data_IF_102597119915
#
_entry.id   IF_102597119915
#
_cell.length_a   1.000
_cell.length_b   1.000
_cell.length_c   1.000
_cell.angle_alpha   90.00
_cell.angle_beta   90.00
_cell.angle_gamma   90.00
#
_symmetry.space_group_name_H-M   'P 1'
#
loop_
_entity.id
_entity.type
_entity.pdbx_description
1 polymer ?
#
# COMPACT_ATOMS: atom_id res chain seq x y z
N UNK A 1 -0.58 2.53 -8.98
CA UNK A 1 -1.77 1.33 -8.36
C UNK A 1 -1.15 0.77 -7.29
N UNK A 2 0.13 1.04 -6.33
CA UNK A 2 0.34 1.04 -5.03
C UNK A 2 -0.39 2.23 -4.33
N UNK A 3 -0.32 3.53 -4.79
CA UNK A 3 -0.91 4.28 -4.23
C UNK A 3 -2.37 4.12 -3.51
N UNK A 4 -3.25 3.60 -4.74
CA UNK A 4 -4.48 3.51 -4.77
C UNK A 4 -4.99 2.25 -3.88
N UNK A 5 -4.21 1.06 -3.55
CA UNK A 5 -3.87 0.41 -2.38
C UNK A 5 -4.21 0.97 -1.13
N UNK A 6 -2.88 2.13 -1.05
CA UNK A 6 -2.57 2.42 0.51
C UNK A 6 -3.65 3.37 0.95
N UNK A 7 -4.39 4.25 -0.43
CA UNK A 7 -5.74 4.62 0.28
C UNK A 7 -6.45 4.18 0.38
N UNK A 8 -7.10 3.13 -0.01
CA UNK A 8 -8.22 1.96 0.36
C UNK A 8 -8.07 1.09 1.67
N UNK A 9 -6.70 1.04 2.37
CA UNK A 9 -5.99 0.37 3.16
C UNK A 9 -6.52 1.85 4.27
N UNK A 10 -5.86 2.94 4.52
CA UNK A 10 -6.09 4.12 5.16
C UNK A 10 -7.54 4.21 5.84
N UNK A 11 -8.36 4.23 4.21
CA UNK A 11 -10.00 4.34 4.45
C UNK A 11 -10.37 3.50 5.22
N UNK A 12 -10.59 2.08 4.92
CA UNK A 12 -11.44 1.14 5.36
C UNK A 12 -10.76 0.25 6.31
N UNK A 13 -9.12 -0.46 6.04
CA UNK A 13 -8.59 -1.33 6.86
C UNK A 13 -7.74 -0.57 8.43
N UNK A 14 -7.62 0.82 8.40
CA UNK A 14 -8.08 1.35 9.39
C UNK A 14 -8.65 1.38 10.51
N UNK A 15 -10.12 1.35 10.10
CA UNK A 15 -11.11 1.33 10.69
C UNK A 15 -11.63 -0.15 11.54
N UNK A 16 -11.38 -1.05 10.70
CA UNK A 16 -11.15 -2.39 11.22
C UNK A 16 -10.38 -3.12 12.62
N UNK A 17 -11.03 -3.41 13.37
CA UNK A 17 -10.62 -3.95 14.97
C UNK A 17 -10.51 -5.78 14.67
N UNK A 18 -11.04 -6.08 13.73
CA UNK A 18 -11.42 -7.52 13.82
C UNK A 18 -10.44 -8.21 12.52
N UNK A 19 -9.45 -9.07 13.28
CA UNK A 19 -8.78 -9.86 12.08
C UNK A 19 -9.21 -10.77 11.35
N UNK A 20 -10.41 -11.13 11.39
CA UNK A 20 -11.40 -12.06 10.16
C UNK A 20 -11.56 -10.61 9.09
N UNK A 21 -11.90 -9.75 9.60
CA UNK A 21 -12.34 -8.46 8.83
C UNK A 21 -11.33 -8.25 8.04
N UNK A 22 -9.99 -8.01 8.50
CA UNK A 22 -8.86 -7.22 7.85
C UNK A 22 -8.66 -8.43 6.60
N UNK A 23 -8.55 -9.99 7.15
CA UNK A 23 -8.72 -10.83 6.33
C UNK A 23 -9.69 -10.46 4.83
N UNK A 24 -10.79 -10.73 4.77
CA UNK A 24 -11.31 -10.88 4.23
C UNK A 24 -11.25 -9.47 3.32
N UNK A 25 -11.23 -8.26 4.17
CA UNK A 25 -11.00 -7.13 2.98
C UNK A 25 -9.57 -7.14 2.49
N UNK A 26 -8.74 -7.90 2.45
CA UNK A 26 -7.52 -7.75 1.83
C UNK A 26 -7.43 -9.12 0.79
N UNK A 27 -8.89 -9.90 0.94
CA UNK A 27 -9.06 -10.88 -0.40
C UNK A 27 -9.56 -9.69 -0.93
N UNK A 28 -10.91 -9.10 -0.88
CA UNK A 28 -11.31 -8.14 -1.40
C UNK A 28 -10.63 -7.42 -2.32
N UNK A 29 -9.71 -6.68 -1.90
CA UNK A 29 -8.38 -5.85 -2.81
C UNK A 29 -8.19 -6.76 -3.65
N UNK A 30 -7.48 -7.50 -3.48
CA UNK A 30 -6.66 -8.40 -4.02
C UNK A 30 -7.36 -9.01 -5.43
N UNK A 31 -8.92 -9.38 -4.95
CA UNK A 31 -9.63 -9.64 -6.07
C UNK A 31 -10.03 -8.34 -6.81
N UNK A 32 -10.62 -7.17 -6.15
CA UNK A 32 -10.35 -5.97 -7.75
C UNK A 32 -8.93 -5.68 -8.25
N UNK A 33 -8.09 -5.83 -7.54
CA UNK A 33 -6.80 -5.72 -8.65
C UNK A 33 -6.74 -6.65 -9.19
N UNK A 34 -7.07 -7.61 -9.05
CA UNK A 34 -7.31 -9.08 -10.28
C UNK A 34 -8.06 -8.59 -11.17
N UNK A 35 -9.41 -8.32 -11.27
CA UNK A 35 -10.32 -8.14 -11.90
C UNK A 35 -10.78 -6.55 -12.79
N UNK A 36 -10.24 -5.82 -12.07
CA UNK A 36 -10.26 -4.52 -12.61
C UNK A 36 -9.07 -4.18 -13.21
N UNK A 37 -7.56 -3.95 -12.66
CA UNK A 37 -7.19 -4.00 -12.81
C UNK A 37 -6.01 -5.02 -13.85
N UNK A 38 -6.70 -6.08 -13.80
CA UNK A 38 -6.26 -6.77 -14.69
C UNK A 38 -4.36 -7.19 -14.08
N UNK A 39 -4.02 -7.04 -12.93
CA UNK A 39 -3.23 -6.96 -12.78
C UNK A 39 -2.94 -8.16 -11.42
N UNK A 40 -1.84 -8.97 -10.71
CA UNK A 40 -1.32 -9.60 -9.79
C UNK A 40 -1.46 -9.01 -8.51
N UNK A 41 -1.86 -8.54 -7.58
CA UNK A 41 -1.42 -8.27 -5.93
C UNK A 41 0.02 -8.30 -5.92
N UNK A 42 0.55 -9.57 -5.88
CA UNK A 42 1.87 -10.60 -5.52
C UNK A 42 2.96 -9.83 -6.50
N UNK A 43 2.65 -9.12 -8.06
CA UNK A 43 3.46 -8.64 -8.90
C UNK A 43 3.55 -7.56 -8.48
N UNK A 44 2.78 -6.50 -7.74
CA UNK A 44 2.52 -5.13 -7.30
C UNK A 44 4.11 -4.90 -6.12
N UNK A 45 3.35 -5.98 -5.36
CA UNK A 45 4.73 -6.06 -3.58
C UNK A 45 5.52 -7.15 -3.91
N UNK A 46 6.21 -8.01 -4.95
CA UNK A 46 6.95 -8.59 -4.67
C UNK A 46 8.88 -7.68 -4.43
N UNK A 47 8.84 -6.12 -4.25
CA UNK A 47 9.69 -5.85 -3.50
C UNK A 47 9.34 -5.51 -1.65
N UNK A 48 8.49 -6.22 -1.68
CA UNK A 48 8.24 -6.19 0.23
C UNK A 48 8.55 -7.76 0.67
N UNK A 49 7.77 -8.67 -0.45
CA UNK A 49 7.89 -10.07 -0.15
C UNK A 49 8.65 -10.82 -1.21
N UNK A 50 9.77 -11.93 -0.57
CA UNK A 50 10.78 -12.64 -1.06
C UNK A 50 10.55 -14.38 -0.65
N UNK A 51 10.05 -14.68 -2.09
CA UNK A 51 9.89 -16.28 -1.37
C UNK A 51 8.54 -16.70 -0.45
N UNK A 52 7.38 -15.78 -0.54
CA UNK A 52 6.50 -16.26 -0.09
C UNK A 52 5.01 -15.47 -0.78
N UNK A 53 3.99 -15.89 -0.34
CA UNK A 53 2.65 -15.37 -0.65
C UNK A 53 2.64 -13.89 -0.26
N UNK A 54 1.99 -13.01 -0.13
CA UNK A 54 1.57 -11.73 0.39
C UNK A 54 0.55 -11.87 1.53
N UNK A 55 0.61 -11.72 2.53
CA UNK A 55 -0.19 -11.81 3.66
C UNK A 55 -1.03 -10.43 3.63
N UNK A 56 -1.76 -9.73 4.51
CA UNK A 56 -2.73 -8.59 5.05
C UNK A 56 -1.41 -7.81 5.44
N UNK A 57 -0.54 -8.27 7.19
CA UNK A 57 0.25 -7.34 7.47
C UNK A 57 1.23 -7.16 7.01
N UNK A 58 1.41 -7.80 5.69
CA UNK A 58 3.01 -6.72 4.97
C UNK A 58 2.21 -5.36 3.99
N UNK A 59 0.85 -5.31 3.87
CA UNK A 59 0.76 -4.33 3.67
C UNK A 59 0.82 -3.03 4.50
N UNK A 60 1.41 -3.20 5.40
CA UNK A 60 1.78 -2.33 6.95
C UNK A 60 2.84 -1.49 6.35
N UNK A 61 4.24 -2.17 5.87
CA UNK A 61 5.18 -1.61 4.77
C UNK A 61 4.64 -0.73 3.68
N UNK A 62 3.35 -0.59 3.36
CA UNK A 62 3.28 0.22 2.06
C UNK A 62 3.08 1.35 2.60
N UNK A 63 4.20 2.09 2.63
CA UNK A 63 4.08 4.21 3.48
C UNK A 63 4.74 4.85 1.60
N UNK A 64 3.47 5.60 1.89
CA UNK A 64 3.40 6.98 1.39
C UNK A 64 3.28 7.78 2.16
N UNK A 65 4.13 9.26 1.76
CA UNK A 65 4.24 10.23 2.54
C UNK A 65 4.98 11.64 1.38
N UNK A 66 4.19 12.66 2.30
CA UNK A 66 5.95 13.75 1.78
C UNK A 66 6.26 13.96 3.28
N UNK A 67 7.80 13.27 3.44
CA UNK A 67 8.47 14.02 4.23
C UNK A 67 10.08 14.37 3.46
N UNK A 68 9.52 15.74 3.25
CA UNK A 68 10.38 16.57 3.04
C UNK A 68 11.29 17.11 3.74
N UNK A 69 12.96 17.35 3.76
CA UNK A 69 13.79 17.85 4.58
C UNK A 69 13.83 19.55 5.05
N UNK A 70 13.93 19.82 5.94
CA UNK A 70 13.42 21.22 6.31
C UNK A 70 14.51 22.01 4.90
N UNK A 71 15.34 22.07 4.68
CA UNK A 71 16.34 22.19 3.78
C UNK A 71 16.46 22.88 2.45
N UNK A 72 15.04 22.63 1.99
CA UNK A 72 15.19 23.20 0.64
C UNK A 72 14.17 24.54 0.27
N UNK A 73 14.61 25.40 0.55
CA UNK A 73 13.96 26.73 0.20
C UNK A 73 13.88 26.69 -1.54
N UNK A 74 12.78 27.08 -1.44
CA UNK A 74 12.42 27.41 -2.87
C UNK A 74 12.02 25.75 -4.39
N UNK A 75 10.68 26.13 -4.70
CA UNK A 75 10.51 25.53 -6.16
C UNK A 75 10.51 24.31 -6.61
N UNK A 76 10.38 23.17 -5.27
CA UNK A 76 10.69 21.44 -5.73
C UNK A 76 9.02 21.31 -4.99
N UNK A 77 8.17 20.75 -6.08
CA UNK A 77 6.64 20.50 -6.11
C UNK A 77 6.94 19.32 -5.14
N UNK A 78 6.22 19.44 -3.78
CA UNK A 78 6.01 18.18 -2.59
C UNK A 78 5.55 17.12 -3.26
N UNK A 79 6.23 15.78 -4.08
CA UNK A 79 5.92 15.22 -4.35
C UNK A 79 5.49 13.51 -3.53
N UNK A 80 4.31 13.36 -3.34
CA UNK A 80 3.64 12.34 -2.47
C UNK A 80 4.18 10.92 -3.39
N UNK A 81 4.92 10.60 -2.86
CA UNK A 81 5.60 9.32 -3.30
C UNK A 81 5.33 7.78 -2.02
N UNK A 82 6.03 6.66 -2.95
CA UNK A 82 6.23 5.34 -2.03
C UNK A 82 7.36 5.56 -1.47
N UNK A 83 7.70 5.28 0.21
CA UNK A 83 8.63 5.38 0.56
C UNK A 83 9.27 3.95 0.70
N UNK A 84 10.36 3.41 -0.34
CA UNK A 84 10.92 2.27 -0.10
C UNK A 84 12.24 1.78 1.03
N UNK A 85 12.70 3.11 1.67
CA UNK A 85 13.73 2.87 2.72
C UNK A 85 13.30 2.91 3.89
N UNK A 86 12.93 2.94 5.29
CA UNK A 86 13.02 3.07 6.68
C UNK A 86 14.29 2.55 7.35
#
# INVERSE_FOLDING_TARGET
>A
MRLWIHEVYRVFCDRLVDSQDRKLFFQIVKNVVQTQFKEKINNLFGHIVIGRDLDDDDMRNLFFGDYMSPKSGGKTKKRYNEILDM
#
